data_IF_356927801768
#
_entry.id   IF_356927801768
#
_cell.length_a   1.000
_cell.length_b   1.000
_cell.length_c   1.000
_cell.angle_alpha   90.00
_cell.angle_beta   90.00
_cell.angle_gamma   90.00
#
_symmetry.space_group_name_H-M   'P 1'
#
loop_
_entity.id
_entity.type
_entity.pdbx_description
1 polymer ?
#
# COMPACT_ATOMS: atom_id res chain seq x y z
N UNK A 1 -3.87 -19.37 -16.61
CA UNK A 1 -3.07 -18.51 -15.86
C UNK A 1 -4.19 -17.71 -15.03
N UNK A 2 -3.71 -17.25 -13.72
CA UNK A 2 -4.48 -16.96 -12.80
C UNK A 2 -3.65 -15.37 -13.05
N UNK A 3 -5.30 -14.66 -12.51
CA UNK A 3 -4.61 -13.26 -11.82
C UNK A 3 -2.97 -12.80 -11.78
N UNK A 4 -2.85 -13.09 -10.84
CA UNK A 4 -1.08 -12.75 -10.63
C UNK A 4 -0.50 -12.68 -11.94
N UNK A 5 -0.47 -13.74 -12.27
CA UNK A 5 0.51 -14.11 -13.52
C UNK A 5 0.38 -13.66 -14.74
N UNK A 6 -1.14 -13.24 -14.96
CA UNK A 6 -1.43 -12.11 -15.82
C UNK A 6 -0.82 -10.77 -15.44
N UNK A 7 -1.36 -10.50 -14.24
CA UNK A 7 -0.62 -8.90 -13.92
C UNK A 7 0.80 -8.76 -13.97
N UNK A 8 1.58 -9.56 -13.82
CA UNK A 8 3.26 -9.85 -13.59
C UNK A 8 3.56 -10.14 -15.07
N UNK A 9 3.05 -10.38 -16.48
CA UNK A 9 3.37 -10.36 -17.09
C UNK A 9 3.19 -8.89 -17.73
N UNK A 10 1.85 -8.50 -17.39
CA UNK A 10 1.84 -7.04 -17.81
C UNK A 10 3.02 -6.35 -17.28
N UNK A 11 3.25 -6.25 -16.17
CA UNK A 11 4.54 -5.38 -15.86
C UNK A 11 6.18 -5.67 -16.46
N UNK A 12 5.83 -6.88 -16.81
CA UNK A 12 7.49 -7.24 -17.42
C UNK A 12 7.15 -6.76 -18.92
N UNK A 13 5.81 -6.53 -19.61
CA UNK A 13 5.80 -5.66 -21.32
C UNK A 13 5.87 -4.52 -20.63
N UNK A 14 5.33 -3.72 -19.80
CA UNK A 14 5.13 -2.57 -19.36
C UNK A 14 5.75 -1.94 -17.66
N UNK A 15 6.77 -1.97 -17.55
CA UNK A 15 7.06 -1.86 -16.09
C UNK A 15 6.67 -0.31 -15.52
N UNK A 16 5.94 0.43 -16.53
CA UNK A 16 5.62 2.17 -15.67
C UNK A 16 3.80 1.55 -15.65
N UNK A 17 3.75 0.74 -15.71
CA UNK A 17 2.33 0.16 -15.56
C UNK A 17 1.84 0.20 -14.56
N UNK A 18 1.53 1.47 -13.63
CA UNK A 18 1.20 1.75 -12.01
C UNK A 18 -0.05 1.29 -11.82
N UNK A 19 -0.77 1.45 -12.13
CA UNK A 19 -2.20 0.66 -12.35
C UNK A 19 -2.20 -0.62 -11.74
N UNK A 20 -1.63 -1.61 -13.11
CA UNK A 20 -0.99 -3.12 -12.59
C UNK A 20 -0.98 -3.40 -11.39
N UNK A 21 0.26 -2.72 -11.18
CA UNK A 21 1.22 -3.09 -10.16
C UNK A 21 0.22 -2.76 -9.17
N UNK A 22 -0.42 -1.65 -8.67
CA UNK A 22 -1.69 -1.53 -7.86
C UNK A 22 -2.56 -2.78 -7.93
N UNK A 23 -3.26 -3.46 -8.91
CA UNK A 23 -3.81 -3.81 -9.06
C UNK A 23 -3.18 -5.95 -8.50
N UNK A 24 -1.74 -5.63 -8.78
CA UNK A 24 -1.24 -7.22 -8.45
C UNK A 24 -1.10 -7.24 -6.90
N UNK A 25 -0.61 -5.98 -6.19
CA UNK A 25 -0.57 -5.83 -4.58
C UNK A 25 -2.08 -6.32 -3.93
N UNK A 26 -2.79 -5.78 -4.31
CA UNK A 26 -4.13 -6.07 -4.08
C UNK A 26 -4.98 -7.51 -4.24
N UNK A 27 -4.02 -8.22 -5.33
CA UNK A 27 -4.42 -10.26 -5.61
C UNK A 27 -3.51 -10.52 -4.18
N UNK A 28 -2.24 -9.87 -4.18
CA UNK A 28 -1.61 -10.72 -2.95
C UNK A 28 -1.92 -10.61 -1.63
N UNK A 29 -2.69 -9.13 -1.21
CA UNK A 29 -3.62 -8.94 -0.14
C UNK A 29 -4.60 -9.84 0.28
N UNK A 30 -4.74 -9.90 -0.75
CA UNK A 30 -5.98 -11.14 -0.66
C UNK A 30 -5.56 -12.87 -0.44
N UNK A 31 -4.39 -12.99 -0.42
CA UNK A 31 -4.10 -13.98 -0.13
C UNK A 31 -2.63 -14.14 0.82
N UNK A 32 -2.51 -13.23 1.73
CA UNK A 32 -1.87 -12.46 2.90
C UNK A 32 -0.27 -12.96 2.77
N UNK A 33 -0.07 -12.73 1.17
CA UNK A 33 0.96 -12.73 0.88
C UNK A 33 1.63 -11.15 1.02
N UNK A 34 1.87 -11.21 2.36
CA UNK A 34 2.67 -9.29 2.85
C UNK A 34 4.11 -9.24 2.47
N UNK A 35 4.93 -10.21 2.33
CA UNK A 35 6.00 -9.93 1.60
C UNK A 35 6.05 -8.93 0.46
N UNK A 36 5.43 -9.86 -0.39
CA UNK A 36 4.93 -9.67 -1.85
C UNK A 36 4.55 -8.33 -2.20
N UNK A 37 3.53 -8.22 -1.32
CA UNK A 37 2.27 -6.78 -1.07
C UNK A 37 3.20 -5.50 -1.08
N UNK A 38 4.54 -5.38 0.16
CA UNK A 38 5.46 -4.81 0.59
C UNK A 38 6.24 -4.60 -0.86
N UNK A 39 6.77 -5.59 -1.58
CA UNK A 39 7.59 -5.11 -2.58
C UNK A 39 7.04 -4.53 -3.95
N UNK A 40 5.85 -4.84 -4.13
CA UNK A 40 5.50 -4.32 -5.28
C UNK A 40 4.37 -2.96 -5.08
N UNK A 41 4.23 -2.21 -3.99
CA UNK A 41 3.28 -1.23 -3.27
C UNK A 41 5.12 0.23 -3.42
N UNK A 42 6.30 -1.16 -2.59
CA UNK A 42 6.93 0.13 -2.65
C UNK A 42 7.53 0.54 -4.04
N UNK A 43 7.90 -0.18 -4.84
CA UNK A 43 8.06 -0.14 -6.25
C UNK A 43 6.85 0.89 -6.90
N UNK A 44 6.36 0.58 -6.71
CA UNK A 44 4.67 1.68 -6.89
C UNK A 44 4.49 2.89 -6.78
N UNK A 45 4.88 3.14 -5.47
CA UNK A 45 5.45 4.54 -4.86
C UNK A 45 6.32 5.32 -5.32
N UNK A 46 7.19 4.31 -5.60
CA UNK A 46 8.46 5.26 -6.33
C UNK A 46 8.05 5.64 -7.98
N UNK A 47 6.99 5.35 -8.46
CA UNK A 47 7.01 5.79 -10.22
C UNK A 47 5.28 6.16 -9.68
N UNK A 48 4.55 6.13 -8.84
CA UNK A 48 2.97 6.66 -8.70
C UNK A 48 2.96 7.96 -7.73
N UNK A 49 1.84 8.63 -8.36
CA UNK A 49 1.35 10.07 -7.85
C UNK A 49 0.05 9.20 -7.25
N UNK A 50 0.67 8.77 -5.98
CA UNK A 50 -0.68 8.38 -4.96
C UNK A 50 -0.83 9.32 -4.17
N UNK A 51 -2.14 9.14 -4.25
CA UNK A 51 -3.40 10.34 -3.49
C UNK A 51 -3.34 9.93 -1.84
N UNK A 52 -2.60 8.39 -1.88
CA UNK A 52 -2.89 8.29 -0.18
C UNK A 52 -3.47 6.64 0.21
N UNK A 53 -4.19 6.19 -1.45
CA UNK A 53 -4.76 4.70 -0.88
C UNK A 53 -3.97 3.51 -0.60
N UNK A 54 -2.56 3.41 -1.53
CA UNK A 54 -1.43 2.75 -1.32
C UNK A 54 -0.86 2.71 0.11
N UNK A 55 -0.88 3.68 0.71
CA UNK A 55 -0.03 3.58 2.02
C UNK A 55 -0.77 3.12 3.03
N UNK A 56 -1.99 2.86 3.09
CA UNK A 56 -3.13 2.22 4.28
C UNK A 56 -2.54 0.96 3.51
N UNK A 57 -2.67 0.33 2.54
CA UNK A 57 -2.25 -1.24 2.40
C UNK A 57 -1.19 -1.66 2.63
N UNK A 58 -0.03 -0.47 2.23
CA UNK A 58 1.08 -0.93 2.63
C UNK A 58 1.54 -1.42 3.96
N UNK A 59 0.89 0.20 5.03
CA UNK A 59 1.36 0.08 6.14
C UNK A 59 0.71 -1.30 7.06
N UNK A 60 -0.44 -1.41 6.64
CA UNK A 60 -1.14 -3.06 7.09
C UNK A 60 -0.44 -4.14 6.31
N UNK A 61 0.23 -4.49 5.45
CA UNK A 61 1.24 -5.30 4.91
C UNK A 61 2.70 -5.50 6.03
N UNK A 62 2.78 -4.35 6.45
CA UNK A 62 4.24 -3.96 7.31
C UNK A 62 3.71 -4.43 8.68
N UNK A 63 2.66 -4.03 9.19
CA UNK A 63 2.28 -4.80 10.87
C UNK A 63 2.26 -5.96 10.58
N UNK A 64 1.12 -6.90 9.34
CA UNK A 64 1.34 -8.21 9.30
C UNK A 64 2.21 -8.82 9.34
N UNK A 65 3.43 -8.43 8.67
CA UNK A 65 4.69 -9.07 8.30
C UNK A 65 5.60 -8.87 10.17
N UNK A 66 5.31 -8.25 11.06
CA UNK A 66 5.89 -7.98 12.00
C UNK A 66 6.80 -6.83 12.14
N UNK A 67 6.61 -5.57 11.23
CA UNK A 67 7.81 -4.51 11.42
C UNK A 67 6.35 -3.37 11.64
N UNK A 68 6.02 -3.05 13.21
CA UNK A 68 5.46 -1.80 13.93
C UNK A 68 5.73 -0.84 12.98
N UNK A 69 7.39 -0.46 12.94
CA UNK A 69 7.85 0.58 13.00
C UNK A 69 7.36 1.33 12.12
N UNK A 70 7.69 0.44 10.96
CA UNK A 70 7.29 0.94 9.32
C UNK A 70 5.82 1.01 8.95
N UNK A 71 4.94 0.21 9.76
CA UNK A 71 3.65 0.33 9.41
C UNK A 71 2.90 1.64 10.23
N UNK A 72 3.68 1.97 11.32
CA UNK A 72 3.17 3.71 11.93
C UNK A 72 3.99 4.60 11.01
N UNK A 73 5.29 4.38 10.18
CA UNK A 73 5.53 5.57 9.59
C UNK A 73 4.86 5.52 8.45
N UNK A 74 4.72 4.55 7.58
CA UNK A 74 3.89 4.48 6.64
C UNK A 74 2.08 5.08 6.95
N UNK A 75 1.82 4.76 7.67
CA UNK A 75 0.35 5.55 8.02
C UNK A 75 0.83 7.31 8.39
N UNK A 76 1.36 7.58 8.99
CA UNK A 76 2.06 8.84 8.86
C UNK A 76 2.00 9.39 7.69
N UNK A 77 2.83 8.88 6.98
CA UNK A 77 2.81 9.23 5.89
C UNK A 77 1.58 9.35 4.49
N UNK A 78 1.23 8.46 4.70
CA UNK A 78 -0.19 8.39 4.19
C UNK A 78 -1.31 9.33 4.64
N UNK A 79 -1.31 10.06 5.84
CA UNK A 79 -1.95 11.00 6.46
C UNK A 79 -1.17 12.47 5.93
N UNK A 80 0.12 12.53 5.86
CA UNK A 80 0.19 13.93 4.75
C UNK A 80 0.03 13.89 3.68
N UNK A 81 0.16 12.79 2.94
CA UNK A 81 -0.22 12.60 1.25
C UNK A 81 -1.58 12.78 1.13
N UNK A 82 -2.40 12.22 1.70
CA UNK A 82 -4.32 12.54 1.90
C UNK A 82 -4.59 13.87 1.91
N UNK A 83 -3.67 14.71 3.01
CA UNK A 83 -4.31 15.58 3.55
C UNK A 83 -3.93 16.46 2.48
N UNK A 84 -2.47 16.29 1.50
CA UNK A 84 -2.16 17.56 0.79
C UNK A 84 -2.87 17.40 -0.19
N UNK A 85 -3.92 15.99 -0.86
CA UNK A 85 -4.54 15.71 -1.49
C UNK A 85 -6.08 15.96 -1.90
N UNK A 86 -6.16 16.55 -0.15
CA UNK A 86 -7.89 16.72 0.02
C UNK A 86 -8.78 16.27 0.06
N UNK A 87 -7.79 15.09 0.93
CA UNK A 87 -8.59 13.40 1.27
C UNK A 87 -8.88 13.36 2.92
N UNK A 88 -9.25 14.63 3.49
CA UNK A 88 -9.01 14.46 4.68
C UNK A 88 -9.80 13.55 5.16
N UNK A 89 -10.91 12.68 5.35
CA UNK A 89 -11.52 11.42 5.82
C UNK A 89 -10.61 9.93 5.50
N UNK A 90 -10.02 9.97 4.43
CA UNK A 90 -8.84 9.07 4.10
C UNK A 90 -7.58 9.41 5.67
N UNK A 91 -7.21 10.38 5.49
CA UNK A 91 -6.74 11.11 6.80
C UNK A 91 -7.48 10.60 8.17
N UNK A 92 -7.96 10.81 8.39
CA UNK A 92 -9.01 10.38 9.89
C UNK A 92 -8.93 8.87 9.86
N UNK A 93 -9.40 8.44 8.95
CA UNK A 93 -8.91 6.35 9.25
C UNK A 93 -7.52 6.13 9.03
N UNK A 94 -6.61 6.48 8.94
CA UNK A 94 -5.55 6.27 9.37
C UNK A 94 -5.08 6.88 10.91
N UNK A 95 -5.49 8.12 11.09
CA UNK A 95 -5.21 8.37 12.19
C UNK A 95 -6.11 7.50 13.47
N UNK A 96 -7.36 7.39 12.93
CA UNK A 96 -8.03 6.54 13.76
C UNK A 96 -6.95 4.82 13.79
N UNK A 97 -6.88 4.49 12.75
CA UNK A 97 -6.36 2.67 13.11
C UNK A 97 -4.55 3.00 13.76
N UNK A 98 -4.01 4.11 13.62
CA UNK A 98 -2.77 4.64 14.34
C UNK A 98 -2.90 4.74 15.99
N UNK A 99 -4.47 4.98 16.67
CA UNK A 99 -4.62 5.31 18.13
C UNK A 99 -5.16 3.91 18.18
N UNK A 100 -5.89 3.02 17.91
CA UNK A 100 -6.59 1.85 18.19
C UNK A 100 -5.68 0.80 18.00
N UNK A 101 -4.59 0.45 16.84
CA UNK A 101 -4.14 -0.54 16.64
C UNK A 101 -2.51 -0.46 17.05
N UNK A 102 -2.00 1.09 17.30
CA UNK A 102 -0.58 0.98 17.77
C UNK A 102 -0.66 1.98 18.81
N UNK A 103 -1.47 2.92 19.23
CA UNK A 103 -1.51 3.56 20.65
C UNK A 103 -1.21 2.93 21.59
N UNK A 104 -0.54 2.97 22.77
CA UNK A 104 -0.48 2.15 23.80
C UNK A 104 -1.80 2.71 24.51
#
# INVERSE_FOLDING_TARGET
MNRIEVFEQMIVDDPSNTMVMFGLAKEYEKLGRHDEVIRVLEDYLSKADDEGNAYGTLANAYALSGDREKAIETYQKGIDVSMAHGHPSMANEYRMTLDLDFGD
#
